data_IF_994413677475
#
_entry.id   IF_994413677475
#
_cell.length_a   1.000
_cell.length_b   1.000
_cell.length_c   1.000
_cell.angle_alpha   90.00
_cell.angle_beta   90.00
_cell.angle_gamma   90.00
#
_symmetry.space_group_name_H-M   'P 1'
#
loop_
_entity.id
_entity.type
_entity.pdbx_description
1 polymer ?
#
# COMPACT_ATOMS: atom_id res chain seq x y z
N UNK A 1 10.22 -16.40 -13.15
CA UNK A 1 8.85 -17.03 -12.56
C UNK A 1 8.51 -17.51 -13.54
N UNK A 2 7.47 -18.95 -13.54
CA UNK A 2 7.11 -20.21 -14.07
C UNK A 2 5.97 -19.30 -14.89
N UNK A 3 4.87 -19.28 -16.31
CA UNK A 3 3.64 -19.18 -16.75
C UNK A 3 2.89 -20.24 -15.42
N UNK A 4 2.87 -21.40 -15.47
CA UNK A 4 1.77 -22.11 -14.62
C UNK A 4 1.67 -21.62 -13.54
N UNK A 5 2.86 -20.97 -12.59
CA UNK A 5 2.06 -20.62 -11.22
C UNK A 5 1.84 -18.99 -11.57
N UNK A 6 2.22 -18.39 -12.17
CA UNK A 6 0.94 -16.99 -12.59
C UNK A 6 -0.27 -17.47 -12.37
N UNK A 7 -0.74 -18.83 -14.22
CA UNK A 7 -2.05 -19.28 -13.62
C UNK A 7 -2.93 -19.80 -11.91
N UNK A 8 -1.98 -20.46 -11.10
CA UNK A 8 -2.01 -20.79 -9.71
C UNK A 8 -2.27 -19.56 -8.97
N UNK A 9 -1.58 -18.11 -8.56
CA UNK A 9 -1.93 -17.13 -8.48
C UNK A 9 -3.16 -16.42 -8.59
N UNK A 10 -3.27 -16.57 -9.57
CA UNK A 10 -4.68 -15.93 -10.19
C UNK A 10 -5.88 -16.74 -9.64
N UNK A 11 -5.35 -17.86 -9.82
CA UNK A 11 -6.82 -18.60 -9.56
C UNK A 11 -7.09 -19.11 -8.42
N UNK A 12 -6.60 -18.43 -7.28
CA UNK A 12 -6.25 -18.45 -5.89
C UNK A 12 -5.82 -19.83 -5.03
N UNK A 13 -5.27 -20.49 -6.22
CA UNK A 13 -5.15 -21.71 -5.11
C UNK A 13 -3.36 -21.63 -4.51
N UNK A 14 -2.69 -20.79 -4.65
CA UNK A 14 -1.57 -20.62 -3.97
C UNK A 14 -1.04 -19.04 -3.89
N UNK A 15 -0.92 -18.64 -2.74
CA UNK A 15 -0.58 -17.74 -2.18
C UNK A 15 0.95 -17.09 -2.93
N UNK A 16 1.26 -16.17 -3.39
CA UNK A 16 2.63 -15.38 -4.18
C UNK A 16 3.29 -15.26 -2.53
N UNK A 17 4.72 -15.30 -2.74
CA UNK A 17 5.13 -15.15 -1.78
C UNK A 17 5.70 -13.32 -2.10
N UNK A 18 6.28 -12.73 -0.48
CA UNK A 18 6.61 -11.41 -1.52
C UNK A 18 7.03 -11.14 -2.46
N UNK A 19 8.40 -11.96 -2.45
CA UNK A 19 8.95 -11.54 -4.05
C UNK A 19 8.45 -11.74 -4.97
N UNK A 20 7.67 -12.69 -5.49
CA UNK A 20 6.63 -12.91 -6.33
C UNK A 20 5.76 -11.90 -6.84
N UNK A 21 5.17 -11.08 -5.76
CA UNK A 21 4.73 -10.11 -5.70
C UNK A 21 5.23 -8.84 -6.16
N UNK A 22 6.30 -8.45 -5.47
CA UNK A 22 7.36 -7.49 -5.88
C UNK A 22 7.93 -7.77 -7.11
N UNK A 23 8.31 -8.45 -7.81
CA UNK A 23 8.33 -8.88 -9.52
C UNK A 23 7.26 -8.37 -10.12
N UNK A 24 5.91 -9.20 -9.27
CA UNK A 24 4.57 -8.98 -10.44
C UNK A 24 4.81 -7.55 -10.98
N UNK A 25 4.42 -7.11 -9.60
CA UNK A 25 4.15 -5.51 -9.19
C UNK A 25 5.33 -4.83 -10.37
N UNK A 26 6.25 -4.78 -10.35
CA UNK A 26 7.35 -4.52 -11.18
C UNK A 26 7.20 -4.68 -12.92
N UNK A 27 6.58 -6.05 -13.08
CA UNK A 27 6.80 -6.47 -14.50
C UNK A 27 5.22 -5.44 -15.23
N UNK A 28 4.09 -5.17 -14.36
CA UNK A 28 3.10 -4.78 -14.42
C UNK A 28 3.28 -2.97 -14.42
N UNK A 29 4.28 -2.50 -14.25
CA UNK A 29 4.24 -1.30 -13.56
C UNK A 29 2.94 -0.68 -13.05
N UNK A 30 2.72 -1.67 -12.00
CA UNK A 30 1.65 -1.61 -10.59
C UNK A 30 2.11 -1.57 -9.25
N UNK A 31 1.68 -0.94 -8.41
CA UNK A 31 2.00 -0.84 -6.86
C UNK A 31 1.64 -2.25 -6.49
N UNK A 32 2.45 -3.01 -5.44
CA UNK A 32 2.39 -4.30 -4.95
C UNK A 32 0.95 -4.05 -3.93
N UNK A 33 0.44 -2.86 -3.38
CA UNK A 33 -0.52 -3.03 -2.35
C UNK A 33 -2.01 -3.16 -3.62
N UNK A 34 -1.72 -2.85 -5.09
CA UNK A 34 -2.91 -2.79 -5.85
C UNK A 34 -2.82 -4.50 -6.13
N UNK A 35 -1.90 -5.18 -6.52
CA UNK A 35 -2.13 -6.74 -6.67
C UNK A 35 -2.38 -7.38 -5.16
N UNK A 36 -2.16 -7.01 -3.52
CA UNK A 36 -2.97 -8.06 -3.05
C UNK A 36 -4.17 -6.94 -2.45
N UNK A 37 -4.89 -6.55 -3.03
CA UNK A 37 -6.03 -5.70 -3.07
C UNK A 37 -6.56 -4.81 -1.69
N UNK A 38 -4.80 -4.02 -1.62
CA UNK A 38 -4.72 -2.96 -0.21
C UNK A 38 -5.92 -1.88 -0.62
N UNK A 39 -6.97 -1.63 -0.45
CA UNK A 39 -7.16 -0.49 -0.87
C UNK A 39 -6.89 0.67 0.02
N UNK A 40 -6.41 1.33 -0.26
CA UNK A 40 -5.86 2.00 0.20
C UNK A 40 -3.99 2.32 0.65
N UNK A 41 -3.08 2.47 0.65
CA UNK A 41 -2.41 2.39 1.04
C UNK A 41 -2.45 2.49 2.44
N UNK A 42 -2.01 1.38 3.60
CA UNK A 42 -1.96 1.66 4.50
C UNK A 42 -1.87 3.42 5.73
N UNK A 43 -2.99 3.51 6.06
CA UNK A 43 -3.41 4.66 6.38
C UNK A 43 -2.93 5.23 7.42
N UNK A 44 -1.24 6.17 7.13
CA UNK A 44 -0.71 6.41 8.01
C UNK A 44 -1.38 7.05 9.29
N UNK A 45 -2.55 7.52 9.36
CA UNK A 45 -3.54 7.25 10.22
C UNK A 45 -4.74 6.04 10.45
N UNK A 46 -4.57 5.04 11.17
CA UNK A 46 -4.99 3.92 11.90
C UNK A 46 -6.47 4.86 11.82
N UNK A 47 -7.77 4.09 11.11
CA UNK A 47 -9.14 4.75 11.07
C UNK A 47 -9.36 6.13 10.33
N UNK A 48 -8.99 6.43 9.44
CA UNK A 48 -8.45 7.54 8.67
C UNK A 48 -10.14 8.11 8.56
N UNK A 49 -11.32 7.10 8.01
CA UNK A 49 -12.64 6.98 7.73
C UNK A 49 -13.40 7.78 8.89
N UNK A 50 -12.83 7.74 10.22
CA UNK A 50 -13.52 8.38 11.47
C UNK A 50 -12.91 9.73 11.35
N UNK A 51 -11.84 10.25 10.39
CA UNK A 51 -10.97 11.57 10.93
C UNK A 51 -11.92 12.55 10.13
N UNK A 52 -12.66 13.34 10.55
CA UNK A 52 -12.96 14.67 9.67
C UNK A 52 -11.88 15.15 9.00
N UNK A 53 -12.36 16.56 8.02
CA UNK A 53 -11.18 17.08 7.18
C UNK A 53 -10.83 18.14 8.12
N UNK A 54 -11.39 18.41 9.26
CA UNK A 54 -10.44 19.33 10.19
C UNK A 54 -9.42 18.16 10.80
N UNK A 55 -9.73 17.51 11.36
CA UNK A 55 -8.43 16.38 12.11
C UNK A 55 -7.13 16.14 11.17
N UNK A 56 -7.54 15.64 9.90
CA UNK A 56 -6.55 15.80 8.55
C UNK A 56 -5.90 16.97 8.40
N UNK A 57 -6.38 18.12 8.92
CA UNK A 57 -5.69 19.55 7.98
C UNK A 57 -4.85 19.76 10.31
N UNK A 58 -5.12 19.64 11.02
CA UNK A 58 -4.54 19.80 12.06
C UNK A 58 -3.12 18.60 12.41
N UNK A 59 -3.74 17.25 11.78
CA UNK A 59 -1.98 16.25 12.07
C UNK A 59 -1.39 16.91 10.67
N UNK A 60 -1.38 17.51 9.63
CA UNK A 60 -0.52 18.11 8.52
C UNK A 60 -0.02 19.22 9.22
N UNK A 61 -0.89 19.98 9.62
CA UNK A 61 0.01 21.32 10.35
C UNK A 61 1.20 20.69 11.63
N UNK A 62 0.85 19.63 12.51
CA UNK A 62 1.75 18.90 13.28
C UNK A 62 3.26 18.55 12.67
N UNK A 63 2.52 17.56 11.60
CA UNK A 63 3.94 17.14 11.06
C UNK A 63 5.10 17.73 10.20
N UNK A 64 4.17 19.08 9.54
CA UNK A 64 4.67 20.27 8.94
C UNK A 64 5.74 21.07 9.65
N UNK A 65 5.21 21.01 11.35
CA UNK A 65 6.12 21.80 12.33
C UNK A 65 7.14 20.80 13.03
N UNK A 66 7.08 19.77 12.62
CA UNK A 66 8.39 18.78 13.13
C UNK A 66 9.25 18.35 12.25
N UNK A 67 8.95 18.54 10.88
CA UNK A 67 9.85 18.49 9.97
C UNK A 67 10.82 19.89 9.79
N UNK A 68 9.66 20.86 10.05
CA UNK A 68 10.77 22.33 10.60
C UNK A 68 11.87 22.51 11.35
N UNK A 69 11.60 21.41 12.20
CA UNK A 69 12.26 21.53 14.01
C UNK A 69 13.62 20.82 13.48
N UNK A 70 13.46 19.71 12.63
CA UNK A 70 14.78 18.88 12.02
C UNK A 70 15.43 19.68 11.37
N UNK A 71 15.37 20.60 10.34
CA UNK A 71 15.94 21.43 10.02
C UNK A 71 17.62 23.05 10.56
#
# INVERSE_FOLDING_TARGET
MQPSAIAHFEAGRRKPSFDNVRALAKALKVSADYLLGAQAATTAFRDEDKLSAKDRLFIQNIIDTMIKDKK
#
